data_IF_851768838632
#
_entry.id   IF_851768838632
#
_cell.length_a   1.000
_cell.length_b   1.000
_cell.length_c   1.000
_cell.angle_alpha   90.00
_cell.angle_beta   90.00
_cell.angle_gamma   90.00
#
_symmetry.space_group_name_H-M   'P 1'
#
loop_
_entity.id
_entity.type
_entity.pdbx_description
1 polymer ?
#
# COMPACT_ATOMS: atom_id res chain seq x y z
N UNK A 1 35.49 -23.71 41.98
CA UNK A 1 34.33 -24.00 41.72
C UNK A 1 33.11 -23.19 41.03
N UNK A 2 32.93 -23.45 39.82
CA UNK A 2 31.48 -22.29 39.40
C UNK A 2 30.29 -23.62 39.57
N UNK A 3 29.22 -22.72 40.19
CA UNK A 3 28.07 -23.17 40.93
C UNK A 3 27.08 -23.62 39.52
N UNK A 4 27.18 -24.87 39.55
CA UNK A 4 27.01 -25.74 38.38
C UNK A 4 25.17 -25.22 38.42
N UNK A 5 24.11 -24.44 39.06
CA UNK A 5 23.55 -23.79 39.55
C UNK A 5 23.19 -22.47 39.09
N UNK A 6 24.10 -21.79 38.86
CA UNK A 6 23.73 -20.15 37.78
C UNK A 6 23.34 -20.06 36.87
N UNK A 7 23.72 -21.93 35.79
CA UNK A 7 23.97 -21.35 34.61
C UNK A 7 22.30 -22.08 34.37
N UNK A 8 21.91 -22.90 35.21
CA UNK A 8 20.78 -23.31 35.48
C UNK A 8 19.60 -22.32 35.94
N UNK A 9 19.73 -21.39 36.28
CA UNK A 9 18.71 -19.87 37.19
C UNK A 9 18.96 -19.12 35.79
N UNK A 10 20.43 -18.86 35.02
CA UNK A 10 20.13 -18.00 33.76
C UNK A 10 19.37 -18.53 32.45
N UNK A 11 19.70 -19.82 32.45
CA UNK A 11 18.19 -20.38 31.09
C UNK A 11 17.15 -20.29 31.57
N UNK A 12 16.87 -20.53 32.58
CA UNK A 12 15.41 -20.29 33.07
C UNK A 12 15.25 -18.91 33.38
N UNK A 13 15.77 -17.87 33.89
CA UNK A 13 15.65 -16.25 33.23
C UNK A 13 15.19 -15.70 31.77
N UNK A 14 16.37 -16.37 31.06
CA UNK A 14 16.04 -16.38 29.51
C UNK A 14 14.98 -16.89 28.63
N UNK A 15 14.18 -17.92 29.86
CA UNK A 15 13.04 -18.80 28.80
C UNK A 15 11.80 -17.63 29.05
N UNK A 16 11.87 -17.33 30.39
CA UNK A 16 10.79 -16.28 30.88
C UNK A 16 10.74 -14.97 29.96
N UNK A 17 12.22 -14.36 29.72
CA UNK A 17 12.22 -13.39 28.76
C UNK A 17 11.53 -13.47 27.48
N UNK A 18 12.27 -14.48 27.02
CA UNK A 18 11.26 -14.96 25.94
C UNK A 18 10.31 -15.50 25.66
N UNK A 19 9.77 -16.16 26.18
CA UNK A 19 7.65 -16.20 27.03
C UNK A 19 6.96 -14.64 26.63
N UNK A 20 8.08 -14.07 27.84
CA UNK A 20 7.43 -12.73 27.81
C UNK A 20 6.84 -11.80 26.30
N UNK A 21 8.40 -11.38 25.58
CA UNK A 21 9.01 -11.28 24.47
C UNK A 21 7.58 -11.64 23.07
N UNK A 22 7.84 -12.57 23.64
CA UNK A 22 6.43 -13.60 22.58
C UNK A 22 5.35 -13.17 23.01
N UNK A 23 4.95 -13.14 24.22
CA UNK A 23 3.66 -12.75 24.79
C UNK A 23 2.74 -11.63 23.98
N UNK A 24 3.90 -10.40 24.50
CA UNK A 24 3.98 -8.99 23.93
C UNK A 24 3.33 -8.50 22.54
N UNK A 25 4.29 -9.98 21.44
CA UNK A 25 4.43 -9.95 20.06
C UNK A 25 2.95 -10.05 19.76
N UNK A 26 2.29 -11.61 20.31
CA UNK A 26 1.01 -12.01 20.64
C UNK A 26 -0.30 -10.72 20.56
N UNK A 27 -0.19 -10.07 21.87
CA UNK A 27 -0.90 -9.44 22.35
C UNK A 27 -0.78 -7.91 21.38
N UNK A 28 0.00 -7.65 20.70
CA UNK A 28 0.31 -6.46 19.85
C UNK A 28 -0.05 -6.97 18.55
N UNK A 29 -0.32 -8.23 17.84
CA UNK A 29 -0.86 -8.07 16.87
C UNK A 29 -2.68 -8.39 16.70
N UNK A 30 -2.97 -9.14 17.95
CA UNK A 30 -4.52 -9.36 18.10
C UNK A 30 -5.25 -7.78 18.62
N UNK A 31 -4.26 -6.73 19.36
CA UNK A 31 -4.70 -5.80 19.61
C UNK A 31 -5.03 -4.75 18.26
N UNK A 32 -3.91 -5.15 17.37
CA UNK A 32 -3.77 -4.41 15.57
C UNK A 32 -4.64 -4.35 15.13
N UNK A 33 -4.97 -5.99 15.08
CA UNK A 33 -6.16 -6.35 14.12
C UNK A 33 -7.78 -6.36 14.42
N UNK A 34 -8.34 -5.94 15.55
CA UNK A 34 -9.32 -5.47 16.41
C UNK A 34 -9.37 -3.83 16.00
N UNK A 35 -8.53 -3.25 16.14
CA UNK A 35 -8.43 -1.60 15.39
C UNK A 35 -8.56 -2.06 13.88
N UNK A 36 -7.71 -2.94 13.03
CA UNK A 36 -8.34 -3.07 11.34
C UNK A 36 -9.96 -3.50 11.00
N UNK A 37 -10.46 -4.39 11.90
CA UNK A 37 -11.50 -4.99 11.91
C UNK A 37 -13.00 -4.21 11.66
N UNK A 38 -12.70 -2.86 12.33
CA UNK A 38 -13.86 -1.68 12.69
C UNK A 38 -13.71 -1.17 11.10
N UNK A 39 -12.27 -0.62 10.76
CA UNK A 39 -11.80 -0.18 9.77
C UNK A 39 -12.89 -1.30 8.32
N UNK A 40 -12.44 -1.88 8.47
CA UNK A 40 -12.90 -3.16 7.28
C UNK A 40 -14.57 -3.01 7.22
N UNK A 41 -15.33 -3.13 8.34
CA UNK A 41 -16.75 -2.92 8.79
C UNK A 41 -17.11 -2.20 7.86
N UNK A 42 -16.90 -0.50 7.69
CA UNK A 42 -17.42 0.65 7.34
C UNK A 42 -16.96 0.68 5.65
N UNK A 43 -15.87 0.01 5.38
CA UNK A 43 -16.20 -0.12 3.30
C UNK A 43 -16.43 -1.27 3.46
N UNK A 44 -16.91 -2.29 4.02
CA UNK A 44 -18.44 -3.44 3.76
C UNK A 44 -19.47 -2.92 3.27
N UNK A 45 -19.51 -1.78 3.73
CA UNK A 45 -21.15 -1.11 4.24
C UNK A 45 -20.96 -0.03 3.28
N UNK A 46 -20.37 0.76 2.57
CA UNK A 46 -20.34 1.29 1.51
C UNK A 46 -20.38 0.64 0.31
N UNK A 47 -18.97 -0.46 0.43
CA UNK A 47 -19.87 -1.42 -1.00
C UNK A 47 -20.91 -1.41 -1.23
N UNK A 48 -21.69 -2.48 0.00
CA UNK A 48 -23.06 -2.66 -0.06
C UNK A 48 -24.11 -1.96 -0.41
N UNK A 49 -23.70 -0.19 -0.28
CA UNK A 49 -24.50 0.98 -0.91
C UNK A 49 -24.32 1.38 -1.99
N UNK A 50 -23.25 1.24 -2.86
CA UNK A 50 -23.18 1.79 -3.99
C UNK A 50 -23.08 0.73 -4.87
N UNK A 51 -23.40 -0.66 -4.58
CA UNK A 51 -23.09 -1.60 -6.01
C UNK A 51 -24.51 -1.91 -5.79
N UNK A 52 -25.19 -1.08 -6.33
CA UNK A 52 -26.98 -1.73 -7.10
C UNK A 52 -26.80 -2.99 -8.08
N UNK A 53 -27.55 -4.32 -7.10
CA UNK A 53 -27.06 -5.75 -8.25
C UNK A 53 -27.91 -5.62 -9.75
N UNK A 54 -27.47 -4.76 -10.67
CA UNK A 54 -27.49 -5.51 -11.87
C UNK A 54 -27.29 -6.95 -11.90
N UNK A 55 -28.70 -7.62 -12.46
CA UNK A 55 -28.58 -8.99 -12.49
C UNK A 55 -28.21 -10.04 -13.32
N UNK A 56 -28.16 -11.23 -13.05
CA UNK A 56 -27.78 -12.45 -14.11
C UNK A 56 -26.26 -12.32 -14.56
N UNK A 57 -25.46 -13.71 -14.90
CA UNK A 57 -26.35 -15.04 -13.63
C UNK A 57 -24.69 -15.90 -13.33
N UNK A 58 -24.44 -16.48 -12.21
CA UNK A 58 -23.28 -17.26 -12.30
C UNK A 58 -22.86 -17.51 -13.55
N UNK A 59 -21.45 -17.90 -14.00
CA UNK A 59 -20.42 -18.59 -14.50
C UNK A 59 -19.09 -19.19 -13.97
N UNK A 60 -19.15 -20.03 -13.31
CA UNK A 60 -17.52 -20.13 -12.98
C UNK A 60 -16.57 -20.27 -13.91
N UNK A 61 -15.50 -19.73 -13.92
CA UNK A 61 -14.64 -19.53 -15.00
C UNK A 61 -13.52 -18.42 -14.78
N UNK A 62 -12.33 -18.87 -13.89
CA UNK A 62 -10.97 -18.04 -14.73
C UNK A 62 -10.91 -16.43 -13.96
N UNK A 63 -10.51 -16.24 -12.69
CA UNK A 63 -10.64 -14.96 -12.06
C UNK A 63 -8.67 -14.34 -13.31
N UNK A 64 -9.09 -14.23 -14.45
CA UNK A 64 -8.22 -13.38 -15.06
C UNK A 64 -8.71 -11.92 -14.25
N UNK A 65 -7.18 -11.21 -13.94
CA UNK A 65 -7.55 -9.78 -13.48
C UNK A 65 -8.40 -9.13 -14.44
N UNK A 66 -9.26 -8.92 -14.81
CA UNK A 66 -9.95 -7.72 -15.64
C UNK A 66 -9.43 -6.72 -15.34
N UNK A 67 -7.97 -6.12 -15.71
CA UNK A 67 -7.56 -5.06 -16.04
C UNK A 67 -8.76 -4.20 -16.48
N UNK A 68 -9.28 -2.94 -16.10
CA UNK A 68 -10.12 -2.11 -16.36
C UNK A 68 -9.25 -1.54 -17.36
N UNK A 69 -9.19 -1.78 -18.64
CA UNK A 69 -8.41 -1.12 -20.05
C UNK A 69 -9.03 0.48 -19.79
N UNK A 70 -8.98 1.55 -18.75
CA UNK A 70 -9.29 2.80 -18.84
C UNK A 70 -8.49 3.53 -20.00
N UNK A 71 -9.83 3.49 -20.83
CA UNK A 71 -9.60 3.94 -22.52
C UNK A 71 -8.71 5.47 -22.49
N UNK A 72 -7.21 5.10 -21.41
CA UNK A 72 -6.54 6.52 -22.06
C UNK A 72 -6.33 6.62 -23.52
N UNK A 73 -6.42 8.02 -23.99
CA UNK A 73 -6.37 8.44 -25.22
C UNK A 73 -4.40 8.27 -25.44
N UNK A 74 -4.22 7.22 -26.43
CA UNK A 74 -3.03 7.62 -27.00
C UNK A 74 -2.03 8.56 -27.16
N UNK A 75 -1.13 8.91 -25.65
CA UNK A 75 -0.87 10.21 -26.07
C UNK A 75 1.06 10.08 -26.27
N UNK A 76 0.48 10.90 -27.56
CA UNK A 76 2.16 10.70 -27.99
C UNK A 76 3.35 12.38 -27.52
N UNK A 77 3.99 12.00 -26.69
CA UNK A 77 4.66 13.21 -26.29
C UNK A 77 6.23 12.63 -26.74
N UNK A 78 6.75 14.13 -27.25
CA UNK A 78 8.26 13.90 -27.46
C UNK A 78 9.01 14.17 -26.33
N UNK A 79 9.18 13.24 -25.97
CA UNK A 79 10.26 13.14 -24.27
C UNK A 79 11.76 13.56 -24.48
N UNK A 80 12.11 13.68 -26.13
CA UNK A 80 13.44 13.85 -26.27
C UNK A 80 13.52 15.11 -26.10
N UNK A 81 12.76 15.99 -26.87
CA UNK A 81 12.54 17.56 -26.90
C UNK A 81 12.64 18.63 -25.63
N UNK A 82 11.16 17.72 -24.92
CA UNK A 82 11.11 18.02 -23.48
C UNK A 82 12.37 17.75 -22.40
N UNK A 83 13.11 16.67 -22.35
CA UNK A 83 13.90 17.06 -21.66
C UNK A 83 15.30 17.64 -22.20
N UNK A 84 15.45 17.91 -23.52
CA UNK A 84 16.76 18.91 -24.01
C UNK A 84 16.55 20.08 -23.31
N UNK A 85 15.29 20.79 -23.66
CA UNK A 85 14.55 21.34 -23.06
C UNK A 85 14.37 22.06 -21.82
N UNK A 86 14.48 20.75 -21.04
CA UNK A 86 14.41 21.51 -19.22
C UNK A 86 14.52 19.86 -18.82
N UNK A 87 16.53 19.89 -18.46
CA UNK A 87 16.67 18.49 -17.81
C UNK A 87 16.20 17.84 -16.83
N UNK A 88 15.45 18.86 -16.00
CA UNK A 88 14.63 18.13 -15.13
C UNK A 88 12.97 17.70 -14.96
N UNK A 89 12.98 17.65 -16.60
CA UNK A 89 11.76 16.95 -16.86
C UNK A 89 11.72 15.21 -16.69
N UNK A 90 10.90 14.90 -15.99
CA UNK A 90 10.88 13.27 -16.08
C UNK A 90 9.41 12.31 -16.59
N UNK A 91 8.49 13.68 -16.61
CA UNK A 91 7.35 12.68 -17.06
C UNK A 91 6.08 13.87 -17.45
N UNK A 92 4.78 13.44 -17.79
CA UNK A 92 3.99 14.18 -18.08
C UNK A 92 2.04 13.10 -17.39
N UNK A 93 1.73 14.82 -16.83
CA UNK A 93 0.53 13.87 -16.49
C UNK A 93 -0.59 14.10 -17.22
N UNK A 94 -0.99 13.53 -17.66
CA UNK A 94 -2.67 13.56 -18.27
C UNK A 94 -3.93 12.92 -17.69
N UNK A 95 -4.66 14.08 -17.65
CA UNK A 95 -6.09 13.12 -16.73
C UNK A 95 -7.40 13.89 -17.76
N UNK A 96 -7.92 13.40 -18.83
CA UNK A 96 -9.02 13.76 -19.77
C UNK A 96 -10.05 14.21 -18.99
N UNK A 97 -10.54 13.89 -17.77
CA UNK A 97 -11.83 14.24 -17.15
C UNK A 97 -11.75 15.69 -16.43
N UNK A 98 -10.91 16.08 -16.33
CA UNK A 98 -10.25 17.49 -15.38
C UNK A 98 -9.67 18.14 -17.17
N UNK A 99 -9.60 17.77 -17.85
CA UNK A 99 -8.97 18.19 -18.89
C UNK A 99 -7.06 19.21 -18.60
N UNK A 100 -6.46 18.01 -17.90
CA UNK A 100 -5.43 18.31 -17.27
C UNK A 100 -4.31 17.62 -18.02
N UNK A 101 -3.46 18.61 -18.32
CA UNK A 101 -2.31 17.98 -19.43
C UNK A 101 -0.98 18.70 -19.23
N UNK A 102 -0.30 18.29 -18.10
CA UNK A 102 1.58 19.16 -18.00
C UNK A 102 2.25 18.41 -17.85
N UNK A 103 3.77 18.81 -18.37
CA UNK A 103 4.70 18.31 -17.72
C UNK A 103 5.43 18.15 -16.37
N UNK A 104 5.71 17.20 -15.51
CA UNK A 104 6.45 17.12 -14.19
C UNK A 104 8.10 17.21 -14.13
N UNK A 105 8.19 17.69 -13.55
CA UNK A 105 9.77 18.25 -13.13
C UNK A 105 10.10 18.28 -11.86
N UNK A 106 11.40 17.55 -11.93
CA UNK A 106 12.14 16.74 -10.70
C UNK A 106 12.73 18.02 -10.18
N UNK A 107 12.48 18.53 -8.46
CA UNK A 107 13.06 19.97 -8.07
C UNK A 107 13.94 19.43 -7.19
N UNK A 108 15.36 20.09 -7.20
CA UNK A 108 16.42 20.02 -6.67
C UNK A 108 16.39 20.78 -4.93
N UNK A 109 15.58 21.40 -5.37
CA UNK A 109 15.51 22.22 -3.98
C UNK A 109 13.82 22.62 -3.55
N UNK A 110 13.90 22.58 -2.52
CA UNK A 110 12.11 23.03 -2.28
C UNK A 110 12.14 24.46 -2.79
N UNK A 111 11.09 24.77 -3.19
CA UNK A 111 10.05 25.64 -4.67
C UNK A 111 11.16 25.93 -5.17
N UNK A 112 11.49 25.00 -5.72
CA UNK A 112 12.32 25.41 -7.27
C UNK A 112 11.42 25.63 -8.46
N UNK A 113 10.13 24.90 -8.49
CA UNK A 113 8.85 24.80 -9.54
C UNK A 113 7.50 25.37 -8.72
N UNK A 114 7.68 25.92 -7.50
CA UNK A 114 6.55 26.68 -7.13
C UNK A 114 6.82 28.40 -7.39
#
# INVERSE_FOLDING_TARGET
MKPRNFWKYLRILLIILFIGLAGYNLAAIVLNERENDEAKSEYATLAKTMVKPETAPKTEGEEKPKQEEEDYPHLSIDFQALKSRNKDFVGWLSFPALDLSYPVCQEKKVDQYL
#
